data_IF_202759547534
#
_entry.id   IF_202759547534
#
_cell.length_a   1.000
_cell.length_b   1.000
_cell.length_c   1.000
_cell.angle_alpha   90.00
_cell.angle_beta   90.00
_cell.angle_gamma   90.00
#
_symmetry.space_group_name_H-M   'P 1'
#
loop_
_entity.id
_entity.type
_entity.pdbx_description
1 polymer ?
#
# COMPACT_ATOMS: atom_id res chain seq x y z
N UNK A 1 4.42 0.72 -29.89
CA UNK A 1 3.21 -0.23 -28.24
C UNK A 1 4.87 -0.58 -27.49
N UNK A 2 4.64 -0.87 -26.03
CA UNK A 2 5.97 -1.24 -25.15
C UNK A 2 5.19 -2.17 -24.39
N UNK A 3 6.10 -3.62 -24.84
CA UNK A 3 5.92 -4.36 -23.56
C UNK A 3 7.21 -4.55 -22.65
N UNK A 4 7.02 -5.59 -21.29
CA UNK A 4 8.45 -6.26 -20.66
C UNK A 4 7.80 -7.70 -20.55
N UNK A 5 8.97 -8.62 -20.73
CA UNK A 5 8.43 -9.77 -20.45
C UNK A 5 9.52 -10.24 -19.50
N UNK A 6 9.34 -11.01 -18.37
CA UNK A 6 10.14 -11.18 -17.41
C UNK A 6 10.52 -12.86 -17.61
N UNK A 7 11.30 -13.49 -16.91
CA UNK A 7 11.41 -15.38 -16.85
C UNK A 7 10.53 -15.94 -16.02
N UNK A 8 10.56 -14.79 -14.61
CA UNK A 8 9.37 -15.36 -13.73
C UNK A 8 8.57 -14.05 -13.35
N UNK A 9 7.40 -15.06 -12.15
CA UNK A 9 6.46 -14.05 -11.67
C UNK A 9 6.56 -13.60 -10.44
N UNK A 10 8.00 -13.45 -9.68
CA UNK A 10 8.42 -12.76 -8.95
C UNK A 10 9.44 -11.90 -9.42
N UNK A 11 10.25 -11.53 -10.31
CA UNK A 11 10.36 -10.94 -10.78
C UNK A 11 9.66 -9.70 -11.24
N UNK A 12 8.47 -10.28 -11.69
CA UNK A 12 7.53 -9.28 -12.29
C UNK A 12 6.56 -8.29 -10.65
N UNK A 13 6.84 -9.13 -10.05
CA UNK A 13 6.71 -8.39 -8.82
C UNK A 13 7.05 -7.39 -7.75
N UNK A 14 8.26 -7.67 -8.19
CA UNK A 14 9.64 -6.99 -7.52
C UNK A 14 9.25 -5.47 -8.21
N UNK A 15 9.47 -5.52 -9.49
CA UNK A 15 10.24 -4.46 -10.52
C UNK A 15 9.30 -3.53 -10.71
N UNK A 16 7.84 -4.00 -11.21
CA UNK A 16 7.33 -3.38 -11.49
C UNK A 16 5.92 -2.65 -10.51
N UNK A 17 5.91 -1.76 -10.98
CA UNK A 17 4.66 -0.56 -10.02
C UNK A 17 3.43 -1.52 -9.99
N UNK A 18 3.08 -1.15 -8.27
CA UNK A 18 1.67 -2.08 -7.75
C UNK A 18 0.73 -1.74 -8.62
N UNK A 19 0.54 -0.53 -9.21
CA UNK A 19 -0.81 -0.39 -9.72
C UNK A 19 -0.57 -0.94 -11.46
N UNK A 20 -0.26 -1.45 -11.70
CA UNK A 20 0.61 -2.45 -12.79
C UNK A 20 -0.43 -4.05 -12.45
N UNK A 21 0.12 -4.45 -11.46
CA UNK A 21 0.02 -5.56 -10.50
C UNK A 21 -1.45 -5.59 -10.60
N UNK A 22 -1.92 -4.43 -9.58
CA UNK A 22 -3.07 -4.47 -9.75
C UNK A 22 -4.33 -4.37 -10.92
N UNK A 23 -4.13 -4.04 -11.88
CA UNK A 23 -5.09 -4.01 -13.10
C UNK A 23 -4.77 -5.30 -13.25
N UNK A 24 -3.47 -6.18 -13.47
CA UNK A 24 -3.31 -7.64 -14.13
C UNK A 24 -4.01 -8.62 -12.79
N UNK A 25 -4.55 -8.05 -11.53
CA UNK A 25 -4.95 -9.24 -10.88
C UNK A 25 -3.80 -9.89 -9.77
N UNK A 26 -2.87 -9.17 -9.76
CA UNK A 26 -1.54 -9.75 -9.38
C UNK A 26 -1.69 -9.56 -7.96
N UNK A 27 -1.82 -8.40 -7.62
CA UNK A 27 -2.04 -7.70 -5.73
C UNK A 27 -3.55 -6.67 -6.02
N UNK A 28 -3.66 -6.92 -4.31
CA UNK A 28 -4.87 -6.26 -3.59
C UNK A 28 -4.92 -4.83 -4.10
N UNK A 29 -5.98 -3.68 -4.29
CA UNK A 29 -5.98 -2.41 -4.24
C UNK A 29 -5.92 -1.88 -2.57
N UNK A 30 -5.12 -0.80 -2.32
CA UNK A 30 -5.09 -0.31 -1.30
C UNK A 30 -6.42 0.92 -0.88
N UNK A 31 -7.23 0.04 0.44
CA UNK A 31 -8.61 0.56 0.16
C UNK A 31 -7.98 1.93 0.94
N UNK A 32 -7.85 2.38 1.87
CA UNK A 32 -7.24 3.41 2.87
C UNK A 32 -7.38 4.92 2.44
N UNK A 33 -8.17 5.92 2.36
CA UNK A 33 -7.67 7.20 2.00
C UNK A 33 -7.22 7.81 2.77
N UNK A 34 -6.18 9.03 2.04
CA UNK A 34 -5.89 9.90 2.59
C UNK A 34 -5.48 10.53 3.34
N UNK A 35 -7.55 11.31 3.59
CA UNK A 35 -8.01 11.80 4.91
C UNK A 35 -7.47 10.98 5.99
N UNK A 36 -8.24 9.98 6.14
CA UNK A 36 -8.23 8.86 7.15
C UNK A 36 -6.86 8.49 7.54
N UNK A 37 -5.79 8.47 7.07
CA UNK A 37 -4.17 7.90 7.31
C UNK A 37 -4.27 9.55 7.66
N UNK A 38 -4.34 10.54 7.69
CA UNK A 38 -3.88 11.89 8.83
C UNK A 38 -4.77 12.14 9.46
N UNK A 39 -6.23 11.94 9.84
CA UNK A 39 -6.79 11.76 10.78
C UNK A 39 -6.33 10.98 11.45
N UNK A 40 -5.93 10.10 11.47
CA UNK A 40 -5.48 8.63 12.58
C UNK A 40 -4.07 9.00 13.06
N UNK A 41 -3.38 9.77 12.16
CA UNK A 41 -2.19 10.45 12.52
C UNK A 41 -2.11 11.19 13.45
N UNK A 42 -3.10 12.56 13.13
CA UNK A 42 -3.32 13.49 14.15
C UNK A 42 -4.09 12.46 15.69
N UNK A 43 -4.54 11.87 15.44
CA UNK A 43 -5.19 11.69 17.09
C UNK A 43 -4.42 10.68 17.92
N UNK A 44 -3.20 9.64 16.88
CA UNK A 44 -2.29 9.24 17.89
C UNK A 44 -1.11 10.20 18.19
N UNK A 45 -1.46 11.28 17.60
CA UNK A 45 0.05 11.99 18.55
C UNK A 45 -0.60 12.85 19.68
N UNK A 46 -2.01 12.84 19.89
CA UNK A 46 -2.46 13.44 21.24
C UNK A 46 -2.54 12.60 22.38
N UNK A 47 -2.12 11.19 22.03
CA UNK A 47 -2.22 9.95 23.04
C UNK A 47 -0.52 9.64 23.14
N UNK A 48 -0.30 9.54 24.81
CA UNK A 48 0.63 8.86 25.47
C UNK A 48 0.72 7.75 25.90
N UNK A 49 1.50 6.61 25.67
CA UNK A 49 1.71 5.31 26.88
C UNK A 49 0.77 4.63 26.27
N UNK A 50 0.15 3.41 27.02
CA UNK A 50 -0.93 2.14 26.64
C UNK A 50 -1.89 2.88 25.73
N UNK A 51 -2.25 4.23 26.02
CA UNK A 51 -3.47 4.79 25.29
C UNK A 51 -3.05 5.13 23.93
N UNK A 52 -2.16 5.63 23.50
CA UNK A 52 -1.46 5.18 22.26
C UNK A 52 -1.21 4.07 21.29
N UNK A 53 -0.98 2.91 22.07
CA UNK A 53 -1.00 1.64 21.64
C UNK A 53 -2.78 0.97 21.04
N UNK A 54 -3.80 1.61 21.82
CA UNK A 54 -4.87 1.15 21.87
C UNK A 54 -5.90 1.87 20.81
N UNK A 55 -4.79 3.17 20.12
CA UNK A 55 -5.67 4.30 18.97
C UNK A 55 -5.24 3.70 17.50
#
# INVERSE_FOLDING_TARGET
GFALIYDTLDFAKKFEPRHHLVRQGLAEPKKTARKQRKERKNRMKKVRGIKKAAV
#
